data_IF_571437862018
#
_entry.id   IF_571437862018
#
_cell.length_a   1.000
_cell.length_b   1.000
_cell.length_c   1.000
_cell.angle_alpha   90.00
_cell.angle_beta   90.00
_cell.angle_gamma   90.00
#
_symmetry.space_group_name_H-M   'P 1'
#
loop_
_entity.id
_entity.type
_entity.pdbx_description
1 polymer ?
#
# COMPACT_ATOMS: atom_id res chain seq x y z
N UNK A 1 18.81 25.90 16.35
CA UNK A 1 17.86 25.36 16.56
C UNK A 1 16.67 26.54 16.10
N UNK A 2 15.76 26.49 15.02
CA UNK A 2 14.81 27.39 14.86
C UNK A 2 13.01 27.06 15.27
N UNK A 3 12.81 28.39 15.49
CA UNK A 3 11.43 28.48 15.87
C UNK A 3 9.84 27.34 15.64
N UNK A 4 9.26 26.83 16.76
CA UNK A 4 8.47 26.39 16.60
C UNK A 4 7.41 27.00 15.50
N UNK A 5 6.53 26.20 14.33
CA UNK A 5 4.97 26.80 13.76
C UNK A 5 4.33 26.53 14.78
N UNK A 6 3.31 27.53 14.72
CA UNK A 6 2.72 28.47 15.17
C UNK A 6 1.27 27.78 14.33
N UNK A 7 0.58 27.16 14.84
CA UNK A 7 -0.46 26.73 14.01
C UNK A 7 -1.96 27.15 14.33
N UNK A 8 -1.69 28.15 13.18
CA UNK A 8 -3.65 28.57 13.35
C UNK A 8 -4.28 27.96 13.02
N UNK A 9 -5.65 27.67 13.44
CA UNK A 9 -6.59 26.55 13.74
C UNK A 9 -7.29 28.05 13.32
N UNK A 10 -7.74 27.67 11.69
CA UNK A 10 -9.05 29.03 11.15
C UNK A 10 -10.49 27.99 11.16
N UNK A 11 -11.37 28.52 12.00
CA UNK A 11 -13.01 27.63 11.93
C UNK A 11 -13.74 27.46 10.97
N UNK A 12 -13.69 26.28 10.88
CA UNK A 12 -14.75 25.98 9.56
C UNK A 12 -16.62 26.06 9.95
N UNK A 13 -16.87 27.13 8.88
CA UNK A 13 -18.10 27.25 8.98
C UNK A 13 -18.93 26.64 7.56
N UNK A 14 -19.26 25.66 7.75
CA UNK A 14 -20.21 24.72 7.15
C UNK A 14 -21.36 25.12 6.07
N UNK A 15 -21.99 25.98 4.90
CA UNK A 15 -23.20 25.95 4.40
C UNK A 15 -23.78 24.93 4.13
N UNK A 16 -24.84 25.17 3.77
CA UNK A 16 -26.21 24.00 4.01
C UNK A 16 -26.44 23.42 2.49
N UNK A 17 -25.31 23.74 1.66
CA UNK A 17 -25.32 22.95 0.22
C UNK A 17 -24.15 21.79 0.35
N UNK A 18 -23.43 21.72 1.43
CA UNK A 18 -22.37 21.00 1.37
C UNK A 18 -21.25 20.82 0.45
N UNK A 19 -21.30 22.47 -0.07
CA UNK A 19 -20.00 22.53 -0.76
C UNK A 19 -19.15 23.49 0.16
N UNK A 20 -18.30 23.03 0.49
CA UNK A 20 -17.00 23.75 1.47
C UNK A 20 -16.82 25.30 -0.13
N UNK A 21 -16.98 26.30 0.47
CA UNK A 21 -16.42 26.95 -0.84
C UNK A 21 -14.98 26.79 -0.47
N UNK A 22 -14.61 27.20 -1.37
CA UNK A 22 -12.68 27.30 -1.94
C UNK A 22 -12.08 28.25 -1.05
N UNK A 23 -11.76 27.98 0.03
CA UNK A 23 -10.72 28.92 0.96
C UNK A 23 -9.78 27.87 0.38
N UNK A 24 -8.83 28.73 0.40
CA UNK A 24 -7.10 28.58 -0.32
C UNK A 24 -6.75 28.05 1.22
N UNK A 25 -6.00 26.79 0.96
CA UNK A 25 -5.98 25.85 1.88
C UNK A 25 -3.92 26.12 2.75
N UNK A 26 -3.64 26.73 1.49
CA UNK A 26 -2.50 26.81 2.05
C UNK A 26 -1.51 28.47 1.49
N UNK A 27 -0.40 28.80 1.13
CA UNK A 27 0.25 29.81 0.95
C UNK A 27 1.41 29.39 0.82
N UNK A 28 1.82 28.27 1.10
CA UNK A 28 3.21 27.79 0.95
C UNK A 28 3.31 26.18 1.57
N UNK A 29 3.32 25.33 1.03
CA UNK A 29 4.22 24.07 1.76
C UNK A 29 5.04 23.30 0.89
N UNK A 30 5.92 22.75 2.16
CA UNK A 30 6.89 21.91 1.57
C UNK A 30 7.13 20.61 2.45
N UNK A 31 7.09 19.51 1.43
CA UNK A 31 6.90 18.30 1.78
C UNK A 31 8.47 17.69 1.32
N UNK A 32 8.90 16.50 2.16
CA UNK A 32 10.18 15.45 1.76
C UNK A 32 9.51 14.47 0.66
N UNK A 33 8.89 14.49 0.09
CA UNK A 33 7.62 13.71 -0.87
C UNK A 33 7.53 12.64 -0.16
N UNK A 34 7.08 11.63 -0.54
CA UNK A 34 6.67 9.92 -0.08
C UNK A 34 7.81 9.26 0.25
N UNK A 35 8.21 8.48 1.44
CA UNK A 35 8.41 7.55 2.53
C UNK A 35 8.21 6.21 1.38
N UNK A 36 9.06 5.72 0.44
CA UNK A 36 9.06 4.73 0.11
C UNK A 36 9.39 3.15 0.59
N UNK A 37 8.61 2.04 1.11
CA UNK A 37 8.83 0.91 1.38
C UNK A 37 10.26 -0.01 1.03
N UNK A 38 11.18 -0.67 2.05
CA UNK A 38 12.09 -0.78 1.60
C UNK A 38 11.81 -1.75 0.26
N UNK A 39 13.22 -2.36 0.16
CA UNK A 39 12.73 -3.31 -1.16
C UNK A 39 12.40 -4.81 -0.80
N UNK A 40 12.55 -5.30 -0.99
CA UNK A 40 11.93 -7.02 -1.18
C UNK A 40 12.88 -7.86 -0.61
N UNK A 41 12.83 -8.65 0.87
CA UNK A 41 14.09 -9.57 1.30
C UNK A 41 13.62 -10.72 0.85
N UNK A 42 14.53 -11.46 0.51
CA UNK A 42 14.28 -13.17 0.00
C UNK A 42 13.91 -14.10 1.33
N UNK A 43 13.25 -14.96 0.97
CA UNK A 43 13.14 -15.99 1.87
C UNK A 43 13.94 -16.45 2.50
N UNK A 44 14.47 -17.24 3.62
CA UNK A 44 15.46 -17.77 3.95
C UNK A 44 15.13 -19.24 2.97
N UNK A 45 16.79 -19.95 2.84
CA UNK A 45 16.49 -21.28 1.90
C UNK A 45 15.97 -22.33 2.57
N UNK A 46 15.42 -22.59 3.65
CA UNK A 46 14.74 -23.50 4.30
C UNK A 46 13.30 -23.42 3.99
N UNK A 47 12.92 -22.09 3.09
CA UNK A 47 11.68 -22.05 2.83
C UNK A 47 11.23 -22.04 1.88
N UNK A 48 10.73 -23.21 1.10
CA UNK A 48 10.38 -23.82 -0.26
C UNK A 48 9.13 -23.65 -0.79
N UNK A 49 8.89 -22.93 -2.24
CA UNK A 49 7.50 -23.14 -2.60
C UNK A 49 7.33 -24.44 -3.62
N UNK A 50 6.05 -24.90 -3.12
CA UNK A 50 5.40 -26.21 -3.55
C UNK A 50 4.38 -25.95 -4.35
N UNK A 51 5.32 -26.67 -5.62
CA UNK A 51 3.48 -26.47 -7.07
C UNK A 51 3.85 -27.64 -7.47
N UNK A 52 2.39 -28.50 -7.26
CA UNK A 52 1.88 -29.78 -8.18
C UNK A 52 3.19 -31.35 -7.26
N UNK A 53 2.93 -30.87 -5.36
CA UNK A 53 4.30 -31.33 -4.89
C UNK A 53 6.02 -31.30 -5.01
N UNK A 54 6.15 -30.79 -6.05
CA UNK A 54 7.37 -30.68 -6.40
C UNK A 54 8.13 -29.65 -6.01
N UNK A 55 9.50 -29.35 -5.45
CA UNK A 55 9.96 -28.20 -4.97
C UNK A 55 10.12 -26.71 -6.19
N UNK A 56 9.89 -26.22 -6.43
CA UNK A 56 10.08 -24.72 -7.43
C UNK A 56 10.77 -23.86 -6.67
N UNK A 57 12.18 -23.30 -7.53
CA UNK A 57 13.06 -22.33 -6.98
C UNK A 57 11.77 -21.07 -7.91
N UNK A 58 11.27 -19.79 -7.24
CA UNK A 58 10.83 -18.71 -7.52
C UNK A 58 11.94 -18.08 -8.13
N UNK A 59 11.97 -16.74 -8.77
CA UNK A 59 12.77 -15.47 -9.36
C UNK A 59 12.25 -14.45 -8.10
N UNK A 60 12.74 -13.60 -7.79
CA UNK A 60 12.54 -12.33 -6.74
C UNK A 60 11.26 -12.15 -6.72
N UNK A 61 10.68 -11.37 -7.70
CA UNK A 61 9.46 -10.64 -7.98
C UNK A 61 8.59 -12.01 -7.85
N UNK A 62 8.70 -12.82 -8.03
CA UNK A 62 7.50 -14.11 -8.35
C UNK A 62 7.13 -14.31 -6.64
N UNK A 63 8.22 -14.70 -6.06
CA UNK A 63 8.33 -14.90 -4.60
C UNK A 63 7.76 -13.72 -3.76
N UNK A 64 8.13 -12.44 -3.87
CA UNK A 64 7.54 -11.49 -3.17
C UNK A 64 5.66 -11.88 -3.80
N UNK A 65 5.41 -11.59 -4.46
CA UNK A 65 3.87 -11.37 -4.90
C UNK A 65 3.21 -12.83 -4.45
N UNK A 66 3.90 -14.52 -4.36
CA UNK A 66 3.60 -15.62 -3.57
C UNK A 66 3.41 -15.02 -1.94
N UNK A 67 4.70 -14.17 -1.76
CA UNK A 67 4.54 -13.86 -0.12
C UNK A 67 3.31 -13.41 0.30
N UNK A 68 2.98 -12.39 -0.47
CA UNK A 68 2.11 -11.42 -0.30
C UNK A 68 0.51 -12.28 -0.12
N UNK A 69 0.19 -13.43 -1.19
CA UNK A 69 -1.01 -14.44 -1.73
C UNK A 69 -1.03 -15.10 0.05
N UNK A 70 0.43 -15.45 0.13
CA UNK A 70 0.45 -16.85 1.69
C UNK A 70 -0.05 -16.05 2.87
N UNK A 71 0.06 -14.70 2.45
CA UNK A 71 0.11 -14.21 3.99
C UNK A 71 -1.62 -13.47 4.05
N UNK A 72 -2.54 -14.07 3.11
CA UNK A 72 -3.72 -13.81 3.13
C UNK A 72 -5.00 -14.50 4.10
N UNK A 73 -5.18 -13.61 4.59
CA UNK A 73 -6.41 -15.26 5.80
C UNK A 73 -7.16 -16.11 4.16
N UNK A 74 -7.82 -16.70 5.00
CA UNK A 74 -8.52 -18.49 3.85
C UNK A 74 -9.93 -17.70 3.31
N UNK A 75 -10.91 -16.42 4.29
CA UNK A 75 -11.64 -15.64 4.07
C UNK A 75 -11.99 -15.03 2.80
N UNK A 76 -10.48 -14.27 2.79
CA UNK A 76 -10.23 -12.84 1.54
C UNK A 76 -9.74 -13.35 0.04
N UNK A 77 -9.26 -15.02 0.37
CA UNK A 77 -8.40 -15.65 -0.83
C UNK A 77 -9.93 -16.10 -1.55
N UNK A 78 -10.84 -17.10 -0.91
CA UNK A 78 -12.15 -17.64 -1.21
C UNK A 78 -12.93 -16.55 -1.79
N UNK A 79 -13.16 -15.12 -1.74
CA UNK A 79 -13.68 -14.27 -2.52
C UNK A 79 -13.64 -14.66 -3.81
N UNK A 80 -15.09 -14.73 -4.66
CA UNK A 80 -15.21 -15.18 -5.74
C UNK A 80 -14.35 -14.42 -7.12
N UNK A 81 -14.08 -13.30 -6.67
CA UNK A 81 -13.36 -12.62 -7.71
C UNK A 81 -11.97 -11.71 -7.63
N UNK A 82 -10.98 -12.56 -6.39
CA UNK A 82 -10.12 -12.37 -6.08
C UNK A 82 -8.78 -12.59 -7.20
N UNK A 83 -8.76 -14.24 -7.17
CA UNK A 83 -7.69 -15.11 -7.80
C UNK A 83 -7.75 -13.87 -9.27
N UNK A 84 -9.11 -13.79 -10.16
CA UNK A 84 -8.72 -13.10 -11.36
C UNK A 84 -8.19 -12.08 -11.75
N UNK A 85 -8.16 -10.83 -10.64
CA UNK A 85 -7.45 -9.48 -10.07
C UNK A 85 -6.16 -9.91 -10.77
N UNK A 86 -6.07 -10.67 -9.69
CA UNK A 86 -4.34 -10.68 -9.28
C UNK A 86 -3.47 -11.52 -10.52
N UNK A 87 -4.18 -12.21 -11.38
CA UNK A 87 -3.68 -13.03 -12.51
C UNK A 87 -3.58 -12.05 -13.51
N UNK A 88 -4.40 -10.89 -13.64
CA UNK A 88 -4.28 -9.75 -14.68
C UNK A 88 -3.59 -9.01 -14.61
N UNK A 89 -3.16 -8.31 -13.69
CA UNK A 89 -1.56 -7.59 -13.40
C UNK A 89 -0.78 -7.60 -13.64
N UNK A 90 -0.06 -8.96 -13.78
CA UNK A 90 1.05 -9.85 -14.29
C UNK A 90 1.80 -10.05 -15.62
N UNK A 91 0.76 -9.66 -16.32
CA UNK A 91 0.39 -10.16 -18.06
C UNK A 91 0.68 -8.25 -18.42
#
# INVERSE_FOLDING_TARGET
MPSAISMDRSEETTDESGKSKNKIKWKSLEHKGPAFSPPYERLPEGINFKYDGKVVKLSEDAEEVAGFYAMLDRDIVKKKNFPNKLLQRLA
#
